data_IF_731777384094
#
_entry.id   IF_731777384094
#
_cell.length_a   1.000
_cell.length_b   1.000
_cell.length_c   1.000
_cell.angle_alpha   90.00
_cell.angle_beta   90.00
_cell.angle_gamma   90.00
#
_symmetry.space_group_name_H-M   'P 1'
#
loop_
_entity.id
_entity.type
_entity.pdbx_description
1 polymer ?
#
# COMPACT_ATOMS: atom_id res chain seq x y z
N UNK A 1 -6.06 12.00 12.11
CA UNK A 1 -4.80 11.93 11.72
C UNK A 1 -3.85 12.65 11.71
N UNK A 2 -2.42 12.20 12.16
CA UNK A 2 -1.72 13.72 12.31
C UNK A 2 -0.27 12.57 12.74
N UNK A 3 0.75 13.61 12.17
CA UNK A 3 2.08 13.40 12.54
C UNK A 3 2.22 11.95 14.07
N UNK A 4 1.56 12.12 14.85
CA UNK A 4 1.84 11.16 16.11
C UNK A 4 0.70 10.15 15.79
N UNK A 5 -0.29 10.22 15.12
CA UNK A 5 -0.72 9.04 14.20
C UNK A 5 0.02 8.26 13.24
N UNK A 6 0.71 8.96 12.55
CA UNK A 6 1.55 8.54 11.44
C UNK A 6 2.85 9.16 11.30
N UNK A 7 4.18 8.32 12.01
CA UNK A 7 5.43 9.27 11.96
C UNK A 7 5.84 9.72 10.64
N UNK A 8 5.51 11.20 10.05
CA UNK A 8 6.75 11.79 9.28
C UNK A 8 5.10 12.30 7.81
N UNK A 9 4.71 12.21 8.45
CA UNK A 9 3.21 12.02 7.61
C UNK A 9 3.45 13.96 6.99
N UNK A 10 3.78 13.62 5.60
CA UNK A 10 3.93 15.08 4.94
C UNK A 10 2.46 16.25 5.32
N UNK A 11 1.15 15.55 5.12
CA UNK A 11 -0.24 16.47 5.49
C UNK A 11 -1.26 15.39 4.79
N UNK A 12 -2.31 15.79 5.61
CA UNK A 12 -3.83 15.31 5.29
C UNK A 12 -4.21 14.67 3.38
N UNK A 13 -3.89 15.87 2.78
CA UNK A 13 -3.92 15.61 1.41
C UNK A 13 -2.79 14.96 0.75
N UNK A 14 -2.01 14.76 1.34
CA UNK A 14 -1.21 13.13 1.08
C UNK A 14 -1.34 11.73 1.61
N UNK A 15 -2.62 11.49 2.27
CA UNK A 15 -3.24 10.30 2.82
C UNK A 15 -4.68 9.60 2.14
N UNK A 16 -4.57 9.22 1.56
CA UNK A 16 -5.72 8.85 0.68
C UNK A 16 -5.93 7.12 0.43
N UNK A 17 -7.42 6.98 -0.37
CA UNK A 17 -7.54 5.57 -0.83
C UNK A 17 -7.02 4.46 -0.21
N UNK A 18 -7.84 3.88 0.44
CA UNK A 18 -7.95 2.63 1.24
C UNK A 18 -8.32 0.94 -0.09
N UNK A 19 -7.18 0.41 0.41
CA UNK A 19 -8.05 -0.83 -0.26
C UNK A 19 -8.74 -1.28 0.49
N UNK A 20 -9.16 -3.09 -0.05
CA UNK A 20 -9.52 -3.87 1.04
C UNK A 20 -8.90 -4.05 1.93
N UNK A 21 -9.45 -4.59 2.81
CA UNK A 21 -9.45 -5.45 4.23
C UNK A 21 -8.83 -6.35 3.96
N UNK A 22 -7.55 -7.01 4.75
CA UNK A 22 -7.36 -8.67 4.61
C UNK A 22 -6.67 -8.73 5.94
N UNK A 23 -7.09 -10.11 6.14
CA UNK A 23 -6.27 -10.30 7.91
C UNK A 23 -5.14 -10.21 7.96
N UNK A 24 -4.63 -9.82 9.22
CA UNK A 24 -2.94 -9.57 9.70
C UNK A 24 -2.56 -10.50 9.44
N UNK A 25 -1.25 -11.15 9.06
CA UNK A 25 -0.88 -12.28 8.81
C UNK A 25 -0.15 -12.52 10.20
N UNK A 26 0.36 -11.24 10.50
CA UNK A 26 1.63 -11.38 11.73
C UNK A 26 0.23 -11.64 13.14
N UNK A 27 -0.86 -11.00 13.09
CA UNK A 27 -1.55 -11.19 14.45
C UNK A 27 -3.43 -11.24 13.80
N UNK A 28 -3.53 -12.90 13.31
CA UNK A 28 -5.04 -13.34 13.13
C UNK A 28 -6.27 -12.88 13.69
N UNK A 29 -6.48 -12.08 15.00
CA UNK A 29 -7.43 -11.13 15.29
C UNK A 29 -7.06 -9.64 15.16
N UNK A 30 -6.42 -9.05 14.18
CA UNK A 30 -6.95 -8.04 13.61
C UNK A 30 -6.71 -8.64 12.34
N UNK A 31 -7.49 -7.23 11.37
CA UNK A 31 -7.63 -6.66 9.88
C UNK A 31 -6.71 -5.50 9.51
N UNK A 32 -5.89 -5.57 8.63
CA UNK A 32 -5.77 -4.30 7.85
C UNK A 32 -5.86 -3.78 6.91
N UNK A 33 -5.52 -2.37 6.51
CA UNK A 33 -6.26 -1.67 5.34
C UNK A 33 -4.95 -0.66 5.12
N UNK A 34 -4.23 -0.73 3.84
CA UNK A 34 -3.39 -0.29 2.76
C UNK A 34 -4.10 1.33 2.72
N UNK A 35 -3.03 2.16 2.58
CA UNK A 35 -3.31 3.61 1.98
C UNK A 35 -2.34 3.61 1.32
N UNK A 36 -2.57 5.00 0.46
CA UNK A 36 -1.29 6.08 -0.36
C UNK A 36 -0.54 6.71 0.68
N UNK A 37 0.50 6.69 1.34
CA UNK A 37 0.70 8.37 1.46
C UNK A 37 2.31 9.23 1.45
N UNK A 38 1.90 9.90 1.22
CA UNK A 38 3.50 11.09 1.29
C UNK A 38 4.39 10.98 2.67
N UNK A 39 5.35 10.51 3.33
CA UNK A 39 6.11 10.55 4.48
C UNK A 39 7.64 11.12 4.13
N UNK A 40 8.11 11.81 5.22
CA UNK A 40 9.31 12.61 5.61
C UNK A 40 9.82 11.31 5.94
N UNK A 41 10.98 10.92 5.25
CA UNK A 41 12.33 10.03 5.46
C UNK A 41 13.20 10.85 6.38
N UNK A 42 12.87 10.98 8.22
CA UNK A 42 13.92 11.44 8.94
C UNK A 42 14.26 13.00 8.51
N UNK A 43 15.64 12.98 9.37
CA UNK A 43 15.93 14.83 9.22
C UNK A 43 16.22 15.31 8.23
N UNK A 44 16.42 14.68 6.74
CA UNK A 44 16.74 15.05 5.81
C UNK A 44 15.70 15.99 4.92
N UNK A 45 14.57 15.36 5.75
CA UNK A 45 13.34 15.90 4.40
C UNK A 45 13.03 15.15 3.66
N UNK A 46 13.23 14.02 3.05
CA UNK A 46 13.10 13.64 2.07
C UNK A 46 11.75 12.44 1.79
N UNK A 47 10.71 12.83 0.70
CA UNK A 47 9.62 12.93 0.94
C UNK A 47 9.56 11.44 0.04
N UNK A 48 9.04 10.40 0.51
CA UNK A 48 8.76 9.08 -0.56
C UNK A 48 7.48 8.85 -0.42
N UNK A 49 6.59 8.75 -1.27
CA UNK A 49 5.72 7.79 -1.63
C UNK A 49 5.62 6.53 -1.05
N UNK A 50 4.89 5.95 -0.09
CA UNK A 50 4.35 4.20 0.57
C UNK A 50 3.38 4.27 0.40
N UNK A 51 3.17 2.91 0.35
CA UNK A 51 2.24 2.13 0.82
C UNK A 51 2.04 1.89 1.71
N UNK A 52 1.19 2.39 3.09
CA UNK A 52 1.02 2.22 4.42
C UNK A 52 0.11 1.48 5.04
N UNK A 53 -0.10 0.53 6.20
CA UNK A 53 -0.83 -0.61 6.81
C UNK A 53 -1.65 0.45 7.98
N UNK A 54 -2.95 0.42 8.19
CA UNK A 54 -3.44 0.66 9.54
C UNK A 54 -3.99 -0.60 10.31
N UNK A 55 -3.66 -1.55 10.99
CA UNK A 55 -4.52 -2.14 11.64
C UNK A 55 -5.78 -2.09 12.72
N UNK A 56 -6.60 -2.54 12.82
CA UNK A 56 -8.00 -2.63 13.70
C UNK A 56 -8.22 -4.05 14.04
N UNK A 57 -8.53 -4.04 15.27
CA UNK A 57 -9.11 -5.27 16.04
C UNK A 57 -10.43 -4.95 16.19
N UNK A 58 -11.31 -3.88 15.63
CA UNK A 58 -12.45 -4.30 15.56
C UNK A 58 -13.51 -4.55 14.31
N UNK A 59 -14.30 -5.67 14.61
CA UNK A 59 -14.61 -6.76 13.83
C UNK A 59 -15.79 -5.65 13.20
N UNK A 60 -16.11 -4.41 13.19
CA UNK A 60 -17.28 -3.83 12.22
C UNK A 60 -16.32 -2.92 11.81
N UNK A 61 -15.20 -2.40 11.30
CA UNK A 61 -14.32 -1.49 10.76
C UNK A 61 -14.48 -0.19 11.02
N UNK A 62 -15.04 0.42 12.58
CA UNK A 62 -15.37 1.30 12.73
C UNK A 62 -14.18 2.75 13.93
N UNK A 63 -13.65 1.66 14.33
CA UNK A 63 -13.10 2.05 15.34
C UNK A 63 -11.33 1.04 15.40
N UNK A 64 -10.54 1.86 16.03
CA UNK A 64 -9.05 0.80 17.11
C UNK A 64 -8.35 0.95 15.27
N UNK A 65 -8.00 2.01 14.56
CA UNK A 65 -7.18 2.32 13.39
C UNK A 65 -6.08 2.27 14.05
N UNK A 66 -4.94 1.89 13.92
CA UNK A 66 -3.95 2.38 14.40
C UNK A 66 -2.71 2.14 13.21
N UNK A 67 -2.01 2.95 12.94
CA UNK A 67 -0.30 2.81 12.04
C UNK A 67 0.16 1.56 12.09
N UNK A 68 0.41 0.96 11.89
CA UNK A 68 1.71 -0.46 11.79
C UNK A 68 3.02 -0.21 11.42
N UNK A 69 3.04 -0.27 9.85
CA UNK A 69 3.96 0.14 9.11
C UNK A 69 4.02 0.30 7.27
N UNK A 70 5.20 0.74 6.97
CA UNK A 70 4.81 0.82 5.10
C UNK A 70 5.13 -0.68 5.03
N UNK A 71 4.18 -1.12 3.52
CA UNK A 71 4.35 -2.55 3.20
C UNK A 71 5.41 -1.74 2.14
N UNK A 72 5.30 -0.88 1.12
CA UNK A 72 6.05 -0.74 0.59
C UNK A 72 6.42 0.53 -0.31
N UNK A 73 7.31 0.90 -0.52
CA UNK A 73 7.96 2.19 -0.77
C UNK A 73 8.17 2.80 -2.07
N UNK A 74 8.37 3.76 -2.71
CA UNK A 74 8.45 3.67 -4.30
C UNK A 74 9.56 5.16 -4.08
N UNK A 75 10.27 4.61 -4.15
CA UNK A 75 12.14 5.12 -4.23
C UNK A 75 12.09 7.00 -5.59
N UNK A 76 11.33 6.31 -6.89
CA UNK A 76 11.41 6.85 -7.81
C UNK A 76 10.53 8.53 -7.97
N UNK A 77 9.44 8.11 -7.12
CA UNK A 77 8.26 9.50 -6.94
C UNK A 77 8.70 10.80 -5.94
N UNK A 78 9.59 11.66 -6.20
CA UNK A 78 9.93 12.31 -5.52
C UNK A 78 8.93 13.79 -5.45
N UNK A 79 7.88 14.48 -5.17
CA UNK A 79 7.00 15.70 -5.05
C UNK A 79 5.58 14.37 -5.53
N UNK A 80 5.52 13.66 -6.55
CA UNK A 80 3.95 13.55 -6.78
C UNK A 80 3.72 11.96 -6.13
N UNK A 81 2.23 11.68 -5.87
CA UNK A 81 1.69 11.06 -4.98
C UNK A 81 1.44 9.48 -5.86
N UNK A 82 1.53 8.46 -5.45
CA UNK A 82 0.75 7.45 -5.85
C UNK A 82 -0.57 7.41 -5.12
N UNK A 83 -1.50 6.85 -6.36
CA UNK A 83 -2.83 6.75 -6.01
C UNK A 83 -3.37 5.64 -6.21
N UNK A 84 -4.71 5.15 -5.76
CA UNK A 84 -5.57 3.72 -5.75
C UNK A 84 -4.64 2.65 -5.60
N UNK A 85 -4.12 2.36 -4.76
CA UNK A 85 -3.21 1.31 -4.22
C UNK A 85 -4.62 0.08 -4.30
N UNK A 86 -3.77 -1.14 -4.91
CA UNK A 86 -4.84 -2.46 -4.59
C UNK A 86 -3.55 -3.43 -4.13
N UNK A 87 -3.88 -4.51 -3.21
CA UNK A 87 -3.69 -4.83 -2.47
C UNK A 87 -4.09 -6.65 -2.73
N UNK A 88 -4.09 -7.57 -3.09
CA UNK A 88 -5.04 -8.62 -3.43
C UNK A 88 -4.33 -10.17 -3.40
N UNK A 89 -4.99 -11.30 -3.11
CA UNK A 89 -3.67 -12.62 -3.64
C UNK A 89 -4.73 -13.21 -4.54
N UNK A 90 -4.00 -13.62 -5.34
CA UNK A 90 -4.45 -14.57 -6.40
C UNK A 90 -3.67 -16.03 -5.85
N UNK A 91 -4.65 -17.02 -5.54
CA UNK A 91 -4.09 -18.44 -4.94
C UNK A 91 -3.71 -18.36 -3.38
N UNK A 92 -3.33 -19.55 -2.81
CA UNK A 92 -2.74 -19.76 -1.62
C UNK A 92 -1.62 -19.10 -0.90
N UNK A 93 -0.20 -18.28 -2.21
CA UNK A 93 0.44 -17.55 -1.02
C UNK A 93 1.24 -16.42 -1.75
N UNK A 94 0.48 -15.64 -3.33
CA UNK A 94 0.71 -15.15 -4.23
C UNK A 94 -0.44 -13.57 -3.92
N UNK A 95 0.60 -12.58 -3.07
CA UNK A 95 -0.40 -11.50 -3.12
C UNK A 95 0.37 -10.34 -4.19
N UNK A 96 -0.07 -9.37 -4.80
CA UNK A 96 -0.31 -8.53 -5.70
C UNK A 96 -0.12 -7.67 -5.51
N UNK A 97 0.65 -6.39 -5.66
CA UNK A 97 0.41 -4.96 -5.40
C UNK A 97 0.23 -4.03 -7.08
N UNK A 98 -0.77 -3.14 -6.59
CA UNK A 98 -1.17 -2.55 -7.63
C UNK A 98 -0.58 -0.90 -7.40
N UNK A 99 -0.44 -0.34 -7.72
CA UNK A 99 -0.56 1.74 -8.00
C UNK A 99 -0.76 2.49 -9.13
N UNK A 100 -1.47 3.29 -8.76
CA UNK A 100 -1.63 4.40 -9.91
C UNK A 100 -0.73 5.32 -9.52
N UNK A 101 -0.18 6.09 -10.40
CA UNK A 101 0.79 7.03 -10.59
C UNK A 101 0.08 8.19 -11.10
N UNK A 102 0.37 9.39 -10.24
CA UNK A 102 0.35 11.00 -10.68
C UNK A 102 1.04 11.91 -12.05
N UNK A 103 2.18 10.81 -12.02
CA UNK A 103 3.12 11.40 -12.88
C UNK A 103 2.72 11.08 -14.67
N UNK A 104 2.52 9.69 -14.78
CA UNK A 104 2.33 8.54 -15.80
C UNK A 104 0.55 9.00 -15.73
N UNK A 105 0.11 8.87 -15.24
CA UNK A 105 -1.41 8.92 -15.42
C UNK A 105 -1.80 7.15 -15.75
N UNK A 106 -1.11 6.62 -15.20
CA UNK A 106 -0.97 4.74 -15.15
C UNK A 106 -1.15 3.96 -14.34
N UNK A 107 -1.52 2.83 -14.52
CA UNK A 107 -1.33 2.08 -13.50
C UNK A 107 -0.77 0.89 -13.58
N UNK A 108 0.27 0.48 -12.26
CA UNK A 108 1.20 -0.83 -12.87
C UNK A 108 1.04 -1.74 -11.89
N UNK A 109 1.25 -3.11 -12.19
CA UNK A 109 1.70 -3.70 -11.37
C UNK A 109 3.23 -4.15 -10.62
N UNK A 110 3.12 -3.98 -9.39
CA UNK A 110 4.47 -3.74 -8.89
C UNK A 110 4.47 -5.75 -8.33
N UNK A 111 5.84 -6.34 -8.60
CA UNK A 111 5.82 -7.83 -8.43
C UNK A 111 7.02 -7.95 -7.42
N UNK A 112 6.69 -8.79 -6.60
CA UNK A 112 7.37 -9.26 -5.46
C UNK A 112 7.02 -10.03 -5.04
N UNK A 113 7.17 -10.23 -3.32
CA UNK A 113 6.62 -11.52 -2.68
C UNK A 113 6.40 -10.64 -0.98
N UNK A 114 4.94 -11.20 -0.31
CA UNK A 114 4.33 -10.70 0.98
C UNK A 114 5.22 -11.56 2.34
N UNK A 115 6.06 -11.10 2.59
CA UNK A 115 6.82 -12.02 3.88
C UNK A 115 7.73 -11.12 4.57
N UNK A 116 7.74 -11.56 5.67
CA UNK A 116 8.76 -10.96 7.05
C UNK A 116 9.97 -10.30 6.92
N UNK A 117 10.01 -9.24 7.00
CA UNK A 117 11.79 -8.15 7.04
C UNK A 117 12.67 -8.95 8.16
N UNK A 118 13.68 -8.07 7.66
CA UNK A 118 14.49 -8.35 9.07
C UNK A 118 14.15 -7.64 10.37
N UNK A 119 13.10 -6.90 10.79
CA UNK A 119 13.09 -6.40 12.03
C UNK A 119 11.18 -7.44 12.12
N UNK A 120 10.70 -8.68 11.61
CA UNK A 120 9.54 -9.35 11.96
C UNK A 120 8.51 -8.84 11.49
N UNK A 121 8.32 -7.94 10.37
CA UNK A 121 7.40 -7.23 9.97
C UNK A 121 6.86 -7.63 8.59
N UNK A 122 5.68 -8.14 8.40
CA UNK A 122 5.00 -8.95 6.76
C UNK A 122 5.28 -7.71 5.65
N UNK A 123 6.26 -7.27 4.76
CA UNK A 123 5.94 -6.27 3.69
C UNK A 123 6.06 -6.85 2.57
N UNK A 124 5.53 -6.09 1.85
CA UNK A 124 5.66 -6.65 0.27
C UNK A 124 7.34 -5.79 -0.36
N UNK A 125 7.61 -7.44 -0.34
CA UNK A 125 9.15 -7.21 -0.64
C UNK A 125 9.43 -6.83 -2.76
N UNK A 126 9.76 -5.89 -2.71
CA UNK A 126 9.55 -5.63 -4.79
C UNK A 126 10.57 -6.58 -5.37
N UNK A 127 10.38 -7.54 -6.70
CA UNK A 127 11.45 -7.73 -7.39
C UNK A 127 11.75 -6.81 -8.37
N UNK A 128 12.62 -6.29 -7.61
CA UNK A 128 13.73 -5.31 -9.04
C UNK A 128 14.02 -6.44 -10.11
N UNK A 129 14.12 -7.90 -10.07
CA UNK A 129 14.07 -7.89 -11.25
C UNK A 129 13.19 -8.28 -12.56
N UNK A 130 11.85 -7.93 -12.07
CA UNK A 130 11.22 -7.71 -13.00
C UNK A 130 11.02 -6.15 -12.81
N UNK A 131 10.83 -5.68 -13.98
CA UNK A 131 10.19 -4.63 -14.56
C UNK A 131 8.25 -4.44 -14.02
N UNK A 132 8.44 -3.66 -13.31
CA UNK A 132 7.04 -2.42 -13.49
C UNK A 132 5.95 -2.74 -14.65
N UNK A 133 5.24 -3.60 -14.77
CA UNK A 133 4.80 -3.35 -15.90
C UNK A 133 3.26 -2.88 -15.63
N UNK A 134 2.52 -2.37 -17.04
CA UNK A 134 1.74 -1.63 -17.20
C UNK A 134 0.04 -2.35 -17.30
N UNK A 135 -0.47 -2.17 -16.47
CA UNK A 135 -1.97 -2.76 -16.41
C UNK A 135 -2.88 -2.95 -17.86
N UNK A 136 -2.51 -1.76 -18.64
CA UNK A 136 -3.02 -1.36 -19.91
C UNK A 136 -2.01 -0.63 -20.65
N UNK A 137 -1.70 -0.67 -21.88
CA UNK A 137 -0.83 0.28 -22.34
C UNK A 137 -1.66 1.88 -23.20
N UNK A 138 -2.43 1.57 -22.68
CA UNK A 138 -3.68 2.98 -23.40
C UNK A 138 -4.15 3.34 -22.20
N UNK A 139 -5.33 4.31 -22.11
CA UNK A 139 -5.46 5.24 -21.27
C UNK A 139 -6.08 4.32 -20.10
N UNK A 140 -5.57 4.02 -19.12
CA UNK A 140 -5.96 3.08 -18.01
C UNK A 140 -5.43 3.67 -16.25
N UNK A 141 -6.56 4.24 -15.68
CA UNK A 141 -5.95 4.82 -14.30
C UNK A 141 -7.24 4.18 -13.14
N UNK A 142 -6.51 4.39 -12.13
CA UNK A 142 -7.01 4.23 -10.51
C UNK A 142 -8.24 3.00 -10.54
N UNK A 143 -7.71 2.26 -11.39
CA UNK A 143 -8.47 0.52 -11.44
C UNK A 143 -8.19 0.24 -10.09
N UNK A 144 -9.67 -0.79 -9.61
CA UNK A 144 -9.21 -1.89 -8.35
C UNK A 144 -10.02 -3.13 -8.62
N UNK A 145 -9.71 -4.56 -7.71
CA UNK A 145 -9.70 -5.28 -8.36
C UNK A 145 -11.31 -5.99 -7.07
N UNK A 146 -12.06 -6.24 -7.12
CA UNK A 146 -12.56 -7.32 -6.00
C UNK A 146 -13.05 -8.38 -6.60
N UNK A 147 -13.33 -9.35 -5.76
CA UNK A 147 -13.31 -10.98 -5.63
C UNK A 147 -15.23 -10.72 -5.84
N UNK A 148 -14.95 -11.49 -7.10
CA UNK A 148 -16.42 -11.89 -7.39
C UNK A 148 -16.74 -13.40 -7.15
N UNK A 149 -17.56 -13.54 -5.67
CA UNK A 149 -17.89 -14.72 -5.35
C UNK A 149 -19.11 -15.39 -6.37
N UNK A 150 -19.57 -15.07 -7.47
CA UNK A 150 -20.66 -15.84 -8.09
C UNK A 150 -19.96 -16.48 -9.70
N UNK A 151 -19.76 -17.48 -9.48
CA UNK A 151 -19.22 -18.18 -10.98
C UNK A 151 -20.02 -18.96 -11.81
#
# INVERSE_FOLDING_TARGET
MTEKDMPGLVGLNHFRDPTNFWVNPDNTSEWLVAFVASINKGSSGVTAAQVVVFATSDPNFRSDFRFSHAIWENLFEFDDMLECPDFFKLGDDEYYLKVSTMISGQDYWVYGNYSKNYVDQTIYQEDFGRSRTYIDYGRWYASKQNYDPIL
#
